data_IF_015280819634
#
_entry.id   IF_015280819634
#
_cell.length_a   1.000
_cell.length_b   1.000
_cell.length_c   1.000
_cell.angle_alpha   90.00
_cell.angle_beta   90.00
_cell.angle_gamma   90.00
#
_symmetry.space_group_name_H-M   'P 1'
#
loop_
_entity.id
_entity.type
_entity.pdbx_description
1 polymer ?
#
# COMPACT_ATOMS: atom_id res chain seq x y z
N UNK A 1 38.86 32.55 13.85
CA UNK A 1 37.98 31.80 13.40
C UNK A 1 37.71 30.10 12.35
N UNK A 2 38.31 29.29 12.77
CA UNK A 2 38.72 28.78 11.78
C UNK A 2 37.68 27.82 11.13
N UNK A 3 37.33 27.87 9.80
CA UNK A 3 36.35 26.92 8.80
C UNK A 3 37.14 25.39 8.70
N UNK A 4 36.46 25.46 9.99
CA UNK A 4 36.89 23.39 9.22
C UNK A 4 35.86 23.07 8.35
N UNK A 5 37.10 22.65 6.90
CA UNK A 5 36.61 22.09 6.16
C UNK A 5 36.04 20.25 6.34
N UNK A 6 35.09 19.89 6.06
CA UNK A 6 34.35 18.65 6.21
C UNK A 6 35.66 17.97 4.66
N UNK A 7 36.18 17.37 5.68
CA UNK A 7 37.08 16.28 4.40
C UNK A 7 36.41 15.25 3.79
N UNK A 8 36.40 14.80 2.50
CA UNK A 8 35.43 13.75 1.74
C UNK A 8 36.16 12.69 2.51
N UNK A 9 35.26 12.04 3.48
CA UNK A 9 35.35 10.79 3.99
C UNK A 9 34.53 9.68 3.22
N UNK A 10 35.19 8.86 2.44
CA UNK A 10 34.54 7.02 2.30
C UNK A 10 33.70 7.25 1.23
N UNK A 11 34.25 6.50 0.39
CA UNK A 11 32.85 6.06 -0.35
C UNK A 11 32.25 5.09 0.30
N UNK A 12 31.17 4.82 0.12
CA UNK A 12 29.93 3.43 0.32
C UNK A 12 30.56 2.23 -0.42
N UNK A 13 30.23 1.33 0.62
CA UNK A 13 30.45 0.15 -0.18
C UNK A 13 29.52 0.06 -1.45
N UNK A 14 29.66 0.04 -2.40
CA UNK A 14 28.40 -0.55 -3.75
C UNK A 14 27.53 -2.07 -2.84
N UNK A 15 27.00 -2.05 -2.30
CA UNK A 15 26.27 -3.08 -1.97
C UNK A 15 25.64 -3.14 -3.32
N UNK A 16 25.95 -4.18 -3.54
CA UNK A 16 24.94 -4.97 -5.43
C UNK A 16 24.14 -5.89 -4.14
N UNK A 17 22.74 -5.23 -4.01
CA UNK A 17 21.55 -6.11 -3.61
C UNK A 17 20.79 -6.57 -5.08
N UNK A 18 21.51 -7.38 -5.74
CA UNK A 18 20.67 -8.28 -6.55
C UNK A 18 20.40 -9.85 -6.19
N UNK A 19 19.16 -9.75 -5.24
CA UNK A 19 19.03 -11.13 -4.24
C UNK A 19 18.68 -12.08 -5.38
N UNK A 20 19.58 -13.09 -5.22
CA UNK A 20 19.59 -14.10 -6.84
C UNK A 20 18.13 -14.47 -6.22
N UNK A 21 17.41 -14.79 -7.59
CA UNK A 21 16.59 -14.84 -8.42
C UNK A 21 16.98 -16.21 -8.07
N UNK A 22 15.97 -17.38 -7.78
CA UNK A 22 16.37 -18.78 -7.81
C UNK A 22 15.73 -18.94 -9.20
N UNK A 23 16.65 -19.87 -9.87
CA UNK A 23 17.23 -20.10 -11.52
C UNK A 23 16.27 -21.41 -12.23
N UNK A 24 14.93 -21.76 -11.14
CA UNK A 24 14.31 -22.59 -11.27
C UNK A 24 12.82 -22.45 -10.73
N UNK A 25 12.43 -21.21 -10.99
CA UNK A 25 10.71 -20.81 -11.05
C UNK A 25 9.92 -21.99 -12.15
N UNK A 26 9.71 -22.59 -12.22
CA UNK A 26 8.82 -23.22 -12.69
C UNK A 26 7.58 -22.73 -13.31
N UNK A 27 7.23 -23.08 -14.75
CA UNK A 27 6.17 -22.72 -15.47
C UNK A 27 4.47 -22.14 -14.47
N UNK A 28 4.61 -23.66 -13.88
CA UNK A 28 3.08 -22.96 -12.95
C UNK A 28 2.98 -22.25 -11.73
N UNK A 29 4.59 -22.01 -11.11
CA UNK A 29 4.74 -21.02 -10.17
C UNK A 29 4.67 -19.63 -10.94
N UNK A 30 4.94 -19.49 -12.44
CA UNK A 30 5.05 -17.78 -13.32
C UNK A 30 3.91 -17.64 -13.53
N UNK A 31 2.76 -18.78 -13.75
CA UNK A 31 1.24 -18.54 -13.57
C UNK A 31 0.78 -18.26 -12.16
N UNK A 32 0.85 -18.76 -11.03
CA UNK A 32 0.86 -18.15 -10.02
C UNK A 32 1.05 -16.91 -9.78
N UNK A 33 2.23 -16.48 -10.04
CA UNK A 33 2.90 -14.87 -9.89
C UNK A 33 1.94 -14.08 -10.91
N UNK A 34 1.69 -14.62 -12.17
CA UNK A 34 0.99 -13.77 -13.15
C UNK A 34 -0.90 -13.58 -12.64
N UNK A 35 -1.31 -14.45 -11.32
CA UNK A 35 -2.98 -14.72 -11.18
C UNK A 35 -2.59 -14.05 -9.24
N UNK A 36 -2.09 -13.10 -9.25
CA UNK A 36 -1.67 -12.21 -7.83
C UNK A 36 -2.78 -11.71 -8.01
N UNK A 37 -3.89 -11.32 -7.42
CA UNK A 37 -4.93 -9.66 -7.88
C UNK A 37 -3.86 -8.56 -7.60
N UNK A 38 -4.18 -7.55 -8.28
CA UNK A 38 -3.35 -6.70 -7.90
C UNK A 38 -4.33 -5.48 -7.00
N UNK A 39 -3.54 -5.02 -5.86
CA UNK A 39 -3.96 -4.07 -5.11
C UNK A 39 -3.27 -2.72 -4.84
N UNK A 40 -3.99 -1.86 -4.79
CA UNK A 40 -3.54 -0.48 -4.44
C UNK A 40 -4.42 0.06 -2.88
N UNK A 41 -3.32 -0.13 -1.98
CA UNK A 41 -3.28 0.44 -0.60
C UNK A 41 -3.77 2.12 -0.04
N UNK A 42 -4.44 2.21 0.29
CA UNK A 42 -4.64 3.85 0.83
C UNK A 42 -4.64 4.02 2.73
N UNK A 43 -3.86 4.17 2.80
CA UNK A 43 -3.66 4.52 4.31
C UNK A 43 -3.72 5.59 4.77
N UNK A 44 -3.94 6.02 6.91
CA UNK A 44 -4.16 7.50 6.70
C UNK A 44 -2.72 8.35 7.14
N UNK A 45 -3.15 9.87 6.79
CA UNK A 45 -1.20 10.65 6.77
C UNK A 45 -1.55 10.96 8.35
N UNK A 46 -2.10 10.74 9.32
CA UNK A 46 -2.02 10.99 10.29
C UNK A 46 -1.44 10.32 11.58
N UNK A 47 -1.14 9.09 10.53
CA UNK A 47 -0.77 8.16 11.29
C UNK A 47 0.75 7.68 10.74
N UNK A 48 1.07 8.25 9.34
CA UNK A 48 2.05 7.16 8.28
C UNK A 48 3.58 7.68 8.94
N UNK A 49 3.93 8.90 10.11
CA UNK A 49 4.66 8.82 10.65
C UNK A 49 5.07 7.75 11.73
N UNK A 50 3.81 7.04 12.37
CA UNK A 50 4.42 6.66 13.27
C UNK A 50 3.86 4.74 13.17
N UNK A 51 3.08 4.70 11.77
CA UNK A 51 3.03 2.70 11.96
C UNK A 51 3.66 2.94 10.44
N UNK A 52 4.62 2.35 9.46
CA UNK A 52 5.05 1.66 8.61
C UNK A 52 4.31 1.05 7.84
N UNK A 53 3.17 0.59 8.10
CA UNK A 53 2.09 -0.75 7.72
C UNK A 53 2.43 -1.61 7.67
N UNK A 54 3.52 -2.36 8.15
CA UNK A 54 3.93 -3.84 8.38
C UNK A 54 3.08 -4.89 8.31
N UNK A 55 1.84 -4.62 9.24
CA UNK A 55 1.06 -5.83 9.18
C UNK A 55 0.16 -5.70 8.78
N UNK A 56 0.21 -4.25 7.24
CA UNK A 56 -0.57 -4.67 5.82
C UNK A 56 0.05 -5.27 4.92
N UNK A 57 0.77 -4.54 4.80
CA UNK A 57 1.76 -5.43 3.98
C UNK A 57 2.09 -7.08 4.51
N UNK A 58 2.46 -7.70 5.49
CA UNK A 58 2.40 -9.25 5.92
C UNK A 58 0.75 -9.31 5.40
N UNK A 59 -0.58 -8.97 5.99
CA UNK A 59 -1.92 -9.46 5.85
C UNK A 59 -1.94 -9.31 4.21
N UNK A 60 -1.80 -9.01 3.28
CA UNK A 60 -1.78 -8.97 2.03
C UNK A 60 -1.22 -10.06 1.23
N UNK A 61 0.52 -9.97 1.59
CA UNK A 61 1.26 -11.04 1.15
C UNK A 61 1.02 -12.67 1.99
N UNK A 62 0.01 -12.93 3.20
CA UNK A 62 -0.38 -14.12 3.28
C UNK A 62 -1.37 -14.66 2.94
N UNK A 63 -2.14 -13.19 2.01
CA UNK A 63 -3.67 -13.48 2.01
C UNK A 63 -4.86 -13.54 3.51
N UNK A 64 -4.47 -13.14 4.31
CA UNK A 64 -4.98 -13.32 5.55
C UNK A 64 -5.63 -12.54 6.02
N UNK A 65 -6.70 -12.15 7.22
CA UNK A 65 -7.69 -10.80 7.19
C UNK A 65 -8.56 -10.82 6.46
N UNK A 66 -8.52 -9.32 5.97
CA UNK A 66 -9.07 -8.33 5.19
C UNK A 66 -8.59 -9.03 3.35
N UNK A 67 -7.88 -9.94 2.98
CA UNK A 67 -7.44 -10.81 2.15
C UNK A 67 -7.98 -12.66 1.92
N UNK A 68 -8.59 -13.00 3.29
CA UNK A 68 -8.84 -14.07 3.19
C UNK A 68 -9.85 -14.74 1.71
N UNK A 69 -10.76 -13.80 1.26
CA UNK A 69 -11.26 -13.74 0.03
C UNK A 69 -10.34 -13.99 -1.20
N UNK A 70 -9.79 -12.55 -1.17
CA UNK A 70 -8.55 -12.53 -2.54
C UNK A 70 -7.28 -13.65 -2.42
N UNK A 71 -6.93 -13.96 -1.26
CA UNK A 71 -5.59 -14.71 -1.12
C UNK A 71 -4.44 -13.82 -0.82
N UNK A 72 -2.89 -14.76 -1.07
CA UNK A 72 -2.66 -13.33 -1.62
C UNK A 72 -2.72 -12.33 -2.45
N UNK A 73 -1.98 -10.97 -2.29
CA UNK A 73 -2.26 -9.97 -3.34
C UNK A 73 -0.95 -9.18 -4.08
N UNK A 74 -0.84 -9.18 -5.10
CA UNK A 74 0.14 -8.36 -5.45
C UNK A 74 -0.14 -6.53 -5.11
N UNK A 75 0.68 -5.97 -4.28
CA UNK A 75 0.58 -4.27 -4.08
C UNK A 75 1.12 -3.79 -5.22
N UNK A 76 0.50 -2.50 -5.50
CA UNK A 76 0.51 -1.57 -6.73
C UNK A 76 1.01 -0.36 -6.47
N UNK A 77 0.38 -0.46 -5.28
CA UNK A 77 1.11 0.85 -4.76
C UNK A 77 0.49 1.47 -3.20
N UNK A 78 1.08 1.82 -2.29
CA UNK A 78 0.63 2.17 -0.91
C UNK A 78 1.19 3.61 -0.72
N UNK A 79 -0.24 4.01 -0.05
CA UNK A 79 -0.19 5.59 -0.04
C UNK A 79 -1.21 6.27 0.74
N UNK A 80 -0.41 7.52 1.70
CA UNK A 80 -1.91 7.74 2.66
C UNK A 80 -2.97 8.51 1.60
N UNK A 81 -4.36 8.72 2.46
CA UNK A 81 -5.28 9.78 2.16
C UNK A 81 -4.88 10.84 1.43
N UNK A 82 -3.50 11.56 1.67
CA UNK A 82 -3.06 12.79 1.52
C UNK A 82 -3.77 13.87 2.60
N UNK A 83 -3.93 13.42 3.92
CA UNK A 83 -4.20 14.52 5.04
C UNK A 83 -6.23 14.61 4.78
N UNK A 84 -6.53 15.07 6.05
CA UNK A 84 -7.79 15.58 6.26
C UNK A 84 -8.32 16.74 5.14
N UNK A 85 -9.75 16.47 4.99
CA UNK A 85 -10.51 15.80 4.66
C UNK A 85 -10.62 14.51 3.58
N UNK A 86 -9.37 13.89 3.25
CA UNK A 86 -8.95 13.02 2.27
C UNK A 86 -9.32 12.94 0.96
N UNK A 87 -9.21 14.45 0.80
CA UNK A 87 -9.91 14.79 -1.08
C UNK A 87 -8.36 14.03 -1.96
N UNK A 88 -7.21 14.18 -1.27
CA UNK A 88 -6.62 13.45 -2.63
C UNK A 88 -6.65 11.92 -2.41
N UNK A 89 -6.91 11.07 -1.52
CA UNK A 89 -7.24 9.80 -1.60
C UNK A 89 -8.34 9.13 -3.24
N UNK A 90 -8.82 10.06 -3.76
CA UNK A 90 -9.86 9.73 -4.86
C UNK A 90 -8.73 9.98 -6.24
N UNK A 91 -7.85 10.86 -6.67
CA UNK A 91 -7.21 10.69 -7.44
C UNK A 91 -6.14 9.55 -7.38
N UNK A 92 -5.49 9.70 -6.20
CA UNK A 92 -4.36 8.34 -5.81
C UNK A 92 -5.21 7.03 -6.18
N UNK A 93 -6.55 6.93 -5.44
CA UNK A 93 -6.65 5.74 -6.33
C UNK A 93 -6.94 5.46 -7.99
N UNK A 94 -7.65 6.75 -8.47
CA UNK A 94 -7.56 6.54 -9.92
C UNK A 94 -6.34 6.12 -10.16
N UNK A 95 -5.47 6.66 -9.73
CA UNK A 95 -3.91 6.37 -10.37
C UNK A 95 -3.51 5.05 -10.12
N UNK A 96 -4.06 4.51 -9.00
CA UNK A 96 -3.63 3.03 -9.12
C UNK A 96 -4.14 2.32 -9.80
N UNK A 97 -5.97 2.46 -10.17
CA UNK A 97 -6.57 1.53 -11.16
C UNK A 97 -5.99 1.75 -12.29
N UNK A 98 -5.41 3.00 -12.60
CA UNK A 98 -4.91 3.45 -14.11
C UNK A 98 -3.63 2.87 -14.31
N UNK A 99 -2.98 1.68 -13.46
CA UNK A 99 -1.68 1.23 -13.32
C UNK A 99 -1.57 -0.26 -12.73
N UNK A 100 -3.15 -0.34 -13.28
CA UNK A 100 -3.74 -2.06 -13.02
C UNK A 100 -4.07 -2.46 -11.97
N UNK A 101 -4.14 -1.71 -10.64
CA UNK A 101 -5.10 -2.57 -9.39
C UNK A 101 -6.23 -2.59 -10.00
N UNK A 102 -6.82 -3.67 -9.22
CA UNK A 102 -7.74 -4.23 -9.74
C UNK A 102 -8.49 -4.43 -8.06
N UNK A 103 -7.95 -3.51 -7.32
CA UNK A 103 -8.77 -3.58 -5.94
C UNK A 103 -8.24 -2.32 -5.22
N UNK A 104 -8.85 -1.65 -4.47
CA UNK A 104 -8.54 -0.48 -3.79
C UNK A 104 -8.97 -0.84 -2.21
N UNK A 105 -8.23 -0.77 -1.02
CA UNK A 105 -7.71 -1.37 0.25
C UNK A 105 -7.69 -0.35 0.88
N UNK A 106 -9.02 0.04 1.83
CA UNK A 106 -8.73 1.12 2.93
C UNK A 106 -7.96 0.23 4.22
N UNK A 107 -6.65 0.92 4.24
CA UNK A 107 -6.48 0.49 5.67
C UNK A 107 -7.03 0.27 7.13
N UNK A 108 -6.78 -0.33 8.27
CA UNK A 108 -7.74 -0.21 9.49
C UNK A 108 -7.67 0.74 10.31
N UNK A 109 -6.45 1.86 10.13
CA UNK A 109 -6.39 2.98 10.71
C UNK A 109 -7.59 4.14 10.34
N UNK A 110 -7.91 3.97 8.90
CA UNK A 110 -9.40 4.69 8.65
C UNK A 110 -10.31 4.40 8.87
N UNK A 111 -10.44 2.85 8.79
CA UNK A 111 -11.78 2.32 8.40
C UNK A 111 -12.44 1.92 10.22
N UNK A 112 -10.98 1.20 11.05
CA UNK A 112 -11.39 1.15 12.14
C UNK A 112 -11.01 1.70 13.14
N UNK A 113 -9.99 2.50 13.04
CA UNK A 113 -9.16 3.75 13.77
C UNK A 113 -7.81 2.79 14.38
N UNK A 114 -7.58 1.90 14.19
CA UNK A 114 -6.24 1.18 14.61
C UNK A 114 -4.84 2.22 14.23
N UNK A 115 -3.84 2.21 15.10
CA UNK A 115 -3.60 2.02 17.04
C UNK A 115 -4.56 2.43 17.23
N UNK A 116 -5.39 3.94 17.29
CA UNK A 116 -5.27 5.14 17.72
C UNK A 116 -6.46 4.92 18.41
N UNK A 117 -7.47 4.10 17.96
CA UNK A 117 -8.76 3.66 18.27
C UNK A 117 -9.83 4.72 17.85
N UNK A 118 -9.36 5.42 16.79
CA UNK A 118 -10.29 6.97 16.62
C UNK A 118 -10.30 6.45 14.78
N UNK A 119 -11.43 6.04 14.30
CA UNK A 119 -12.10 5.88 13.50
C UNK A 119 -11.78 6.88 12.59
N UNK A 120 -10.81 7.34 11.19
CA UNK A 120 -11.74 8.54 10.24
C UNK A 120 -12.91 9.01 9.77
N UNK A 121 -13.42 10.07 10.20
CA UNK A 121 -14.51 10.85 10.54
C UNK A 121 -15.07 10.96 9.02
N UNK A 122 -14.28 11.03 8.03
CA UNK A 122 -14.39 11.47 6.45
C UNK A 122 -14.24 10.22 5.69
N UNK A 123 -14.28 8.70 6.36
CA UNK A 123 -14.26 7.37 5.60
C UNK A 123 -15.13 7.28 4.28
N UNK A 124 -16.72 7.22 5.05
CA UNK A 124 -18.05 7.03 3.58
C UNK A 124 -17.74 8.29 2.99
N UNK A 125 -17.98 9.66 3.03
CA UNK A 125 -17.81 10.25 2.26
C UNK A 125 -16.42 10.50 1.10
N UNK A 126 -15.19 9.91 2.07
CA UNK A 126 -13.55 9.51 0.56
C UNK A 126 -13.84 8.22 -0.04
N UNK A 127 -14.63 7.22 0.75
CA UNK A 127 -14.77 5.78 0.21
C UNK A 127 -15.94 5.86 -1.41
N UNK A 128 -16.67 6.40 -1.00
CA UNK A 128 -18.03 6.61 -1.86
C UNK A 128 -17.70 7.37 -3.02
N UNK A 129 -17.01 8.58 -2.98
CA UNK A 129 -16.09 9.84 -3.78
C UNK A 129 -14.92 9.11 -4.19
N UNK A 130 -14.23 7.98 -4.17
CA UNK A 130 -13.69 6.90 -4.58
C UNK A 130 -14.31 6.07 -5.66
N UNK A 131 -15.55 5.21 -5.20
CA UNK A 131 -16.09 4.42 -5.78
C UNK A 131 -16.73 4.99 -7.04
N UNK A 132 -17.33 6.39 -7.13
CA UNK A 132 -17.83 7.21 -8.20
C UNK A 132 -16.31 7.61 -8.98
N UNK A 133 -15.83 7.22 -8.50
CA UNK A 133 -14.74 8.01 -9.58
C UNK A 133 -13.84 6.87 -10.44
N UNK A 134 -13.76 5.84 -9.68
CA UNK A 134 -12.67 4.54 -10.47
C UNK A 134 -14.14 3.43 -10.76
N UNK A 135 -15.25 3.63 -10.70
CA UNK A 135 -16.34 2.70 -11.44
C UNK A 135 -16.94 1.39 -10.62
N UNK A 136 -17.60 1.10 -10.94
CA UNK A 136 -18.58 -0.67 -9.98
C UNK A 136 -17.32 -1.69 -9.84
N UNK A 137 -16.97 -1.96 -11.08
CA UNK A 137 -15.75 -2.75 -11.75
C UNK A 137 -14.67 -3.03 -10.77
N UNK A 138 -14.23 -2.25 -10.13
CA UNK A 138 -13.13 -2.08 -8.79
C UNK A 138 -13.60 -2.47 -7.87
N UNK A 139 -12.84 -3.77 -6.84
CA UNK A 139 -13.23 -4.08 -5.31
C UNK A 139 -12.90 -3.50 -4.61
N UNK A 140 -13.82 -2.06 -3.38
CA UNK A 140 -13.36 -2.03 -2.87
C UNK A 140 -13.14 -2.86 -1.05
N UNK A 141 -12.01 -2.71 -0.54
CA UNK A 141 -11.81 -3.73 0.61
C UNK A 141 -11.83 -2.73 1.73
N UNK A 142 -12.42 -2.90 2.80
CA UNK A 142 -12.52 -1.83 3.97
C UNK A 142 -11.54 -2.04 4.61
N UNK A 143 -11.04 -2.93 5.48
CA UNK A 143 -9.70 -2.78 6.12
C UNK A 143 -8.42 -3.99 5.88
N UNK A 144 -8.05 -4.12 6.42
CA UNK A 144 -6.65 -4.78 6.46
C UNK A 144 -6.31 -6.13 7.36
N UNK A 145 -6.09 -5.56 8.80
CA UNK A 145 -6.02 -6.05 10.00
C UNK A 145 -7.34 -5.31 11.31
#
# INVERSE_FOLDING_TARGET
MLLKTCSPGNAMPKGNIASPVPETTTRNQLKEITQMKKVGIIRCQQTEDMCPGTTDFKAATQGTLAFEETGPVDIVGFVSCGGCPGKRAISRAKIMVDRGAEAIVFTSCISKGNPIGYPCPHYANMRDAIIKKIGPDVQIIEYTH
#
